data_IF_690424821271
#
_entry.id   IF_690424821271
#
_cell.length_a   1.000
_cell.length_b   1.000
_cell.length_c   1.000
_cell.angle_alpha   90.00
_cell.angle_beta   90.00
_cell.angle_gamma   90.00
#
_symmetry.space_group_name_H-M   'P 1'
#
loop_
_entity.id
_entity.type
_entity.pdbx_description
1 polymer ?
#
# COMPACT_ATOMS: atom_id res chain seq x y z
N UNK A 1 -7.08 21.20 -9.40
CA UNK A 1 -7.97 21.47 -8.53
C UNK A 1 -7.32 20.64 -7.14
N UNK A 2 -7.23 21.50 -5.77
CA UNK A 2 -6.29 20.52 -4.72
C UNK A 2 -7.27 20.40 -3.56
N UNK A 3 -7.42 18.90 -3.31
CA UNK A 3 -8.10 18.43 -2.51
C UNK A 3 -7.72 17.92 -1.80
N UNK A 4 -8.32 17.60 -0.61
CA UNK A 4 -7.97 16.91 1.07
C UNK A 4 -8.87 15.20 0.91
N UNK A 5 -7.99 14.69 1.50
CA UNK A 5 -8.79 12.86 1.77
C UNK A 5 -10.17 12.97 1.72
N UNK A 6 -10.62 13.94 2.89
CA UNK A 6 -12.10 13.97 2.69
C UNK A 6 -13.22 14.37 1.58
N UNK A 7 -12.61 15.22 0.59
CA UNK A 7 -13.33 15.21 -0.63
C UNK A 7 -13.69 14.43 -1.59
N UNK A 8 -12.64 13.07 -1.16
CA UNK A 8 -13.04 11.88 -2.44
C UNK A 8 -14.19 11.20 -2.79
N UNK A 9 -15.16 11.38 -1.89
CA UNK A 9 -16.48 11.03 -2.36
C UNK A 9 -17.05 11.99 -3.25
N UNK A 10 -16.79 13.46 -2.93
CA UNK A 10 -17.45 14.46 -3.94
C UNK A 10 -16.37 13.97 -4.97
N UNK A 11 -15.05 14.22 -5.02
CA UNK A 11 -14.20 13.85 -6.59
C UNK A 11 -15.10 12.51 -7.12
N UNK A 12 -15.18 11.48 -6.27
CA UNK A 12 -15.76 10.22 -7.46
C UNK A 12 -16.97 10.43 -7.69
N UNK A 13 -18.05 10.97 -6.90
CA UNK A 13 -19.26 11.17 -7.36
C UNK A 13 -19.07 12.21 -9.03
N UNK A 14 -18.41 13.28 -8.96
CA UNK A 14 -17.79 14.16 -10.29
C UNK A 14 -17.49 13.44 -11.50
N UNK A 15 -16.69 12.97 -10.91
CA UNK A 15 -15.92 11.98 -12.09
C UNK A 15 -17.24 10.81 -12.69
N UNK A 16 -17.97 10.29 -11.80
CA UNK A 16 -18.97 9.40 -12.63
C UNK A 16 -19.99 10.58 -13.17
N UNK A 17 -20.32 11.46 -12.95
CA UNK A 17 -21.34 12.38 -13.54
C UNK A 17 -20.90 13.03 -14.76
N UNK A 18 -19.30 13.31 -15.07
CA UNK A 18 -18.66 13.78 -16.08
C UNK A 18 -18.27 12.42 -16.84
N UNK A 19 -18.45 11.37 -16.73
CA UNK A 19 -18.09 10.15 -17.40
C UNK A 19 -19.35 9.46 -18.27
N UNK A 20 -20.86 10.05 -17.12
CA UNK A 20 -22.12 9.44 -17.81
C UNK A 20 -22.60 9.12 -19.40
N UNK A 21 -22.35 10.64 -20.32
CA UNK A 21 -22.63 10.91 -21.67
C UNK A 21 -21.62 10.09 -22.32
N UNK A 22 -20.56 9.36 -21.69
CA UNK A 22 -19.55 8.75 -22.45
C UNK A 22 -19.84 7.06 -22.14
N UNK A 23 -20.75 6.74 -21.66
CA UNK A 23 -20.92 5.12 -21.00
C UNK A 23 -20.26 5.04 -20.08
N UNK A 24 -20.06 5.74 -19.02
CA UNK A 24 -19.49 5.50 -17.35
C UNK A 24 -18.40 5.33 -17.55
N UNK A 25 -17.86 4.89 -16.25
CA UNK A 25 -16.82 4.33 -15.66
C UNK A 25 -16.94 2.78 -16.00
N UNK A 26 -15.65 2.26 -16.72
CA UNK A 26 -15.43 0.89 -16.73
C UNK A 26 -14.30 0.36 -16.12
N UNK A 27 -13.22 1.23 -15.82
CA UNK A 27 -11.92 0.77 -15.45
C UNK A 27 -11.19 1.38 -14.61
N UNK A 28 -10.47 1.34 -13.09
CA UNK A 28 -9.42 1.91 -12.74
C UNK A 28 -8.20 1.69 -12.49
N UNK A 29 -7.31 2.23 -13.06
CA UNK A 29 -5.81 1.96 -12.68
C UNK A 29 -5.16 2.46 -11.79
N UNK A 30 -4.30 1.71 -10.99
CA UNK A 30 -3.40 2.16 -10.15
C UNK A 30 -2.01 2.06 -10.45
N UNK A 31 -1.69 3.11 -10.45
CA UNK A 31 0.00 3.50 -11.22
C UNK A 31 0.97 4.15 -10.48
N UNK A 32 2.17 3.99 -10.38
CA UNK A 32 2.91 4.10 -9.49
C UNK A 32 4.29 3.57 -9.49
N UNK A 33 5.06 4.08 -9.16
CA UNK A 33 7.00 3.67 -8.89
C UNK A 33 7.01 2.98 -7.66
N UNK A 34 7.62 1.77 -7.43
CA UNK A 34 8.65 2.08 -5.82
C UNK A 34 7.25 1.78 -4.83
N UNK A 35 7.78 2.71 -3.47
CA UNK A 35 7.01 2.50 -2.92
C UNK A 35 5.06 3.68 -2.77
N UNK A 36 5.69 4.07 -3.81
CA UNK A 36 3.73 4.63 -4.39
C UNK A 36 3.40 4.30 -4.83
N UNK A 37 3.98 3.04 -5.96
CA UNK A 37 3.27 1.71 -6.27
C UNK A 37 2.89 0.74 -5.35
N UNK A 38 3.62 0.23 -4.15
CA UNK A 38 2.83 -0.42 -2.98
C UNK A 38 2.23 -0.14 -2.53
N UNK A 39 2.16 1.17 -2.13
CA UNK A 39 0.87 1.82 -1.47
C UNK A 39 -0.68 1.76 -2.48
N UNK A 40 -0.73 1.71 -3.58
CA UNK A 40 -2.20 1.34 -4.21
C UNK A 40 -2.34 0.12 -4.23
N UNK A 41 -1.36 -1.07 -3.83
CA UNK A 41 -2.10 -2.00 -3.94
C UNK A 41 -3.32 -2.75 -3.01
N UNK A 42 -3.56 -2.24 -1.98
CA UNK A 42 -4.79 -2.51 -1.02
C UNK A 42 -6.22 -2.38 -1.94
N UNK A 43 -6.10 -1.21 -2.71
CA UNK A 43 -7.34 -0.20 -3.09
C UNK A 43 -7.30 -0.80 -4.64
N UNK A 44 -6.09 -2.00 -5.77
CA UNK A 44 -6.33 -3.13 -6.51
C UNK A 44 -7.07 -4.18 -6.08
N UNK A 45 -6.52 -4.34 -4.71
CA UNK A 45 -7.03 -5.65 -4.12
C UNK A 45 -8.25 -5.95 -3.99
N UNK A 46 -8.78 -4.84 -3.14
CA UNK A 46 -10.33 -4.36 -2.96
C UNK A 46 -11.18 -4.23 -4.25
N UNK A 47 -10.79 -3.75 -5.37
CA UNK A 47 -11.58 -3.59 -6.92
C UNK A 47 -11.84 -4.68 -7.16
N UNK A 48 -10.71 -5.77 -6.80
CA UNK A 48 -10.81 -7.38 -7.94
C UNK A 48 -11.73 -8.00 -6.99
N UNK A 49 -11.67 -8.16 -5.50
CA UNK A 49 -12.30 -8.82 -4.67
C UNK A 49 -14.22 -8.25 -4.99
N UNK A 50 -14.31 -6.98 -4.10
CA UNK A 50 -15.69 -6.40 -4.36
C UNK A 50 -16.33 -6.32 -5.25
N UNK A 51 -15.50 -5.66 -6.44
CA UNK A 51 -16.82 -5.36 -8.04
C UNK A 51 -16.81 -6.12 -8.89
N UNK A 52 -18.26 -6.40 -8.85
CA UNK A 52 -18.37 -7.66 -10.19
C UNK A 52 -18.19 -7.02 -11.62
N UNK A 53 -18.63 -5.43 -12.10
CA UNK A 53 -18.44 -4.99 -13.28
C UNK A 53 -17.39 -4.30 -13.76
N UNK A 54 -16.77 -3.66 -12.71
CA UNK A 54 -14.98 -2.28 -12.57
C UNK A 54 -13.92 -3.71 -12.92
N UNK A 55 -13.61 -3.00 -14.03
CA UNK A 55 -11.62 -3.88 -14.27
C UNK A 55 -10.99 -2.51 -13.27
N UNK A 56 -10.18 -3.65 -12.87
CA UNK A 56 -9.24 -2.57 -12.19
C UNK A 56 -7.59 -3.61 -12.44
N UNK A 57 -6.42 -2.41 -12.47
CA UNK A 57 -5.37 -2.18 -12.84
C UNK A 57 -4.30 -1.95 -11.90
N UNK A 58 -3.00 -2.85 -11.38
CA UNK A 58 -2.17 -2.13 -10.78
C UNK A 58 -0.84 -2.35 -11.70
N UNK A 59 0.02 -1.56 -12.00
CA UNK A 59 0.82 -1.54 -13.28
C UNK A 59 2.01 -0.38 -12.92
N UNK A 60 3.53 -0.88 -12.87
CA UNK A 60 4.77 0.38 -13.25
C UNK A 60 4.28 1.47 -14.00
N UNK A 61 4.20 2.68 -13.51
CA UNK A 61 4.37 3.61 -14.27
C UNK A 61 5.01 3.55 -15.16
N UNK A 62 6.07 2.93 -15.62
CA UNK A 62 6.75 3.33 -17.02
C UNK A 62 6.37 1.62 -17.61
N UNK A 63 5.86 0.69 -17.19
CA UNK A 63 5.31 -0.35 -18.16
C UNK A 63 4.13 0.04 -18.36
N UNK A 64 3.13 0.49 -18.14
CA UNK A 64 1.88 1.44 -17.90
C UNK A 64 1.69 2.28 -19.54
N UNK A 65 2.77 3.29 -19.81
CA UNK A 65 3.79 3.89 -20.63
C UNK A 65 3.72 3.02 -21.90
N UNK A 66 4.48 2.44 -22.01
CA UNK A 66 5.03 1.69 -22.83
C UNK A 66 4.32 0.48 -23.60
N UNK A 67 2.95 0.01 -22.49
CA UNK A 67 2.33 -1.67 -22.27
C UNK A 67 0.90 -0.88 -22.58
N UNK A 68 0.56 0.35 -22.75
CA UNK A 68 -1.01 0.73 -22.52
C UNK A 68 -2.15 -0.50 -22.28
N UNK A 69 -2.72 -0.36 -21.01
CA UNK A 69 -3.63 -1.42 -21.57
C UNK A 69 -4.43 -1.06 -22.59
N UNK A 70 -5.37 -1.88 -23.40
CA UNK A 70 -6.55 -1.56 -24.60
C UNK A 70 -7.64 -0.83 -24.52
N UNK A 71 -8.33 -1.41 -22.78
CA UNK A 71 -9.56 -1.12 -22.43
C UNK A 71 -8.76 0.47 -21.84
N UNK A 72 -8.03 1.14 -21.51
CA UNK A 72 -7.75 2.87 -20.76
C UNK A 72 -8.04 3.37 -21.71
N UNK A 73 -8.94 4.49 -21.52
CA UNK A 73 -9.29 5.67 -22.38
C UNK A 73 -10.12 6.57 -21.63
N UNK A 74 -10.88 7.21 -21.98
CA UNK A 74 -12.25 8.01 -21.77
C UNK A 74 -13.17 7.48 -20.60
N UNK A 75 -13.16 6.34 -20.87
CA UNK A 75 -14.36 5.23 -19.38
C UNK A 75 -13.41 5.02 -18.39
N UNK A 76 -12.06 5.26 -18.26
CA UNK A 76 -10.95 5.39 -17.31
C UNK A 76 -10.87 6.22 -16.34
N UNK A 77 -10.61 5.80 -15.25
CA UNK A 77 -9.98 6.46 -14.26
C UNK A 77 -8.60 6.27 -13.73
N UNK A 78 -7.66 6.71 -13.97
CA UNK A 78 -6.32 6.53 -13.64
C UNK A 78 -6.08 6.95 -11.80
N UNK A 79 -5.23 6.54 -11.05
CA UNK A 79 -5.60 7.06 -9.72
C UNK A 79 -3.42 6.76 -9.67
N UNK A 80 -3.04 8.15 -10.05
CA UNK A 80 -1.48 7.96 -9.61
C UNK A 80 -0.81 8.23 -8.33
N UNK A 81 -0.13 7.53 -7.63
CA UNK A 81 0.57 8.15 -6.66
C UNK A 81 2.46 8.49 -7.01
N UNK A 82 2.85 9.87 -6.75
CA UNK A 82 3.91 10.50 -6.76
C UNK A 82 4.14 10.96 -5.41
N UNK A 83 4.97 10.51 -4.86
CA UNK A 83 5.24 10.81 -3.08
C UNK A 83 5.45 12.83 -3.56
N UNK A 84 6.63 12.81 -4.44
CA UNK A 84 6.95 14.71 -4.46
C UNK A 84 6.69 15.16 -5.60
N UNK A 85 5.56 14.30 -6.28
CA UNK A 85 5.08 14.62 -8.00
C UNK A 85 6.61 14.97 -8.83
N UNK A 86 7.22 14.57 -8.77
CA UNK A 86 8.61 14.89 -9.77
C UNK A 86 9.14 13.57 -10.07
N UNK A 87 8.68 12.67 -9.91
CA UNK A 87 8.87 11.12 -10.81
C UNK A 87 8.46 10.92 -12.56
N UNK A 88 9.65 11.11 -13.21
CA UNK A 88 9.48 11.40 -14.39
C UNK A 88 8.47 10.20 -15.58
N UNK A 89 8.31 8.60 -14.82
CA UNK A 89 7.78 8.10 -15.10
C UNK A 89 5.98 8.26 -15.10
N UNK A 90 6.03 8.37 -14.02
CA UNK A 90 4.66 8.56 -13.21
C UNK A 90 4.20 10.27 -13.93
N UNK A 91 4.74 10.92 -13.91
CA UNK A 91 4.27 12.31 -14.91
C UNK A 91 3.94 11.97 -16.42
N UNK A 92 5.01 10.93 -16.68
CA UNK A 92 4.62 10.42 -18.35
C UNK A 92 2.88 9.51 -18.17
N UNK A 93 2.62 8.98 -17.20
CA UNK A 93 1.56 8.04 -17.03
C UNK A 93 0.46 9.24 -16.58
N UNK A 94 0.59 10.08 -16.23
CA UNK A 94 -0.35 11.29 -15.72
C UNK A 94 -0.59 11.95 -17.08
N UNK A 95 0.43 12.47 -17.75
CA UNK A 95 0.37 13.29 -19.05
C UNK A 95 -0.72 12.31 -20.02
N UNK A 96 -0.19 10.93 -20.57
CA UNK A 96 -0.95 10.15 -20.81
C UNK A 96 -1.80 9.67 -20.50
N UNK A 97 -2.66 9.44 -19.36
CA UNK A 97 -3.73 9.24 -18.93
C UNK A 97 -4.44 10.76 -19.77
N UNK A 98 -4.74 12.05 -19.58
CA UNK A 98 -4.79 12.88 -19.50
C UNK A 98 -4.82 13.02 -21.22
N UNK A 99 -4.51 12.53 -22.28
CA UNK A 99 -4.32 12.84 -23.84
C UNK A 99 -5.60 11.73 -24.01
N UNK A 100 -5.24 11.02 -23.53
CA UNK A 100 -6.38 9.67 -23.56
C UNK A 100 -8.10 9.72 -23.32
N UNK A 101 -7.70 10.71 -22.63
CA UNK A 101 -9.22 11.30 -21.90
C UNK A 101 -9.86 10.51 -20.76
N UNK A 102 -8.67 9.85 -20.10
CA UNK A 102 -9.32 9.46 -18.86
C UNK A 102 -9.54 10.23 -17.92
N UNK A 103 -10.35 10.15 -16.33
CA UNK A 103 -10.22 10.96 -15.02
C UNK A 103 -8.64 10.67 -14.38
N UNK A 104 -7.90 11.50 -14.50
CA UNK A 104 -6.88 11.68 -13.80
C UNK A 104 -6.65 12.33 -12.24
N UNK A 105 -6.72 11.29 -11.17
CA UNK A 105 -6.64 11.42 -9.88
C UNK A 105 -5.09 11.30 -9.43
N UNK A 106 -4.59 12.17 -8.63
CA UNK A 106 -2.92 12.43 -8.52
C UNK A 106 -3.08 11.96 -7.04
N UNK A 107 -2.58 11.29 -6.56
CA UNK A 107 -2.11 10.93 -4.36
C UNK A 107 -0.76 11.87 -4.49
N UNK A 108 -0.50 12.74 -4.40
CA UNK A 108 0.81 13.53 -4.04
C UNK A 108 0.97 14.50 -2.38
N UNK A 109 2.10 14.09 -2.04
CA UNK A 109 2.30 15.11 -0.35
C UNK A 109 2.49 16.42 -0.95
N UNK A 110 3.56 17.20 -2.12
CA UNK A 110 3.55 18.42 -1.95
C UNK A 110 2.60 19.08 -2.76
N UNK A 111 2.28 20.37 -2.60
CA UNK A 111 1.45 21.08 -3.13
C UNK A 111 1.60 21.67 -4.06
N UNK A 112 3.07 21.72 -4.03
CA UNK A 112 3.75 22.63 -6.08
C UNK A 112 4.78 21.36 -6.51
N UNK A 113 4.25 20.48 -7.66
CA UNK A 113 4.82 19.72 -8.19
C UNK A 113 4.64 19.64 -9.92
N UNK A 114 5.48 19.19 -10.27
CA UNK A 114 5.52 18.84 -11.66
C UNK A 114 4.11 18.03 -12.30
N UNK A 115 4.09 17.01 -11.59
CA UNK A 115 2.66 16.15 -11.83
C UNK A 115 1.43 16.58 -11.78
N UNK A 116 1.32 17.62 -11.18
CA UNK A 116 0.07 18.66 -10.62
C UNK A 116 -0.45 19.40 -12.26
N UNK A 117 0.39 19.66 -13.31
CA UNK A 117 -0.04 19.45 -14.19
C UNK A 117 -1.13 19.27 -15.23
N UNK A 118 -1.04 17.84 -14.70
CA UNK A 118 -1.36 16.61 -15.96
C UNK A 118 -2.86 16.21 -15.03
N UNK A 119 -2.88 16.41 -13.42
CA UNK A 119 -3.88 16.10 -12.64
C UNK A 119 -5.81 16.67 -13.22
N UNK A 120 -6.59 15.90 -13.02
CA UNK A 120 -7.56 16.71 -12.81
C UNK A 120 -7.97 16.78 -11.38
N UNK A 121 -7.45 15.80 -10.34
CA UNK A 121 -7.89 16.32 -9.33
C UNK A 121 -6.68 15.97 -8.60
N UNK A 122 -6.22 16.75 -7.61
CA UNK A 122 -4.70 16.18 -6.53
C UNK A 122 -5.36 16.04 -5.27
N UNK A 123 -4.95 15.30 -4.90
CA UNK A 123 -5.28 15.13 -3.52
C UNK A 123 -4.02 15.23 -2.44
N UNK A 124 -4.07 15.96 -1.73
CA UNK A 124 -2.89 16.17 -0.86
C UNK A 124 -3.34 15.13 0.77
N UNK A 125 -2.18 13.95 0.17
CA UNK A 125 -2.45 13.04 1.99
C UNK A 125 -1.42 13.17 2.71
N UNK A 126 -1.80 13.13 4.43
CA UNK A 126 -1.07 13.23 4.83
C UNK A 126 0.02 11.91 5.06
N UNK A 127 0.86 12.92 5.30
CA UNK A 127 2.47 12.19 5.53
C UNK A 127 3.44 13.27 6.64
N UNK A 128 4.15 12.01 7.62
CA UNK A 128 4.68 12.42 8.61
C UNK A 128 6.03 12.51 8.31
N UNK A 129 6.57 14.11 8.14
CA UNK A 129 7.59 14.74 7.92
C UNK A 129 8.49 14.77 8.44
N UNK A 130 8.37 14.74 9.84
CA UNK A 130 9.88 13.92 10.81
C UNK A 130 10.97 13.16 10.17
N UNK A 131 12.34 13.79 10.33
CA UNK A 131 13.17 12.96 10.04
C UNK A 131 13.28 11.60 10.74
N UNK A 132 12.81 10.95 11.43
CA UNK A 132 12.93 9.83 11.92
C UNK A 132 11.38 9.23 11.70
N UNK A 133 10.64 9.69 11.34
CA UNK A 133 8.99 9.12 11.05
C UNK A 133 7.94 8.73 12.27
N UNK A 134 8.56 9.43 13.66
CA UNK A 134 7.98 8.90 14.74
C UNK A 134 7.43 9.85 15.34
N UNK A 135 8.06 11.17 14.83
CA UNK A 135 7.07 12.08 16.42
C UNK A 135 5.85 12.86 15.70
N UNK A 136 5.78 12.15 14.65
CA UNK A 136 4.10 13.08 13.44
C UNK A 136 2.86 12.88 13.98
N UNK A 137 2.16 13.78 13.81
CA UNK A 137 0.95 13.32 14.65
C UNK A 137 0.05 13.84 13.90
N UNK A 138 0.43 12.99 12.78
CA UNK A 138 -1.03 12.93 11.56
C UNK A 138 -2.11 11.83 11.67
N UNK A 139 -2.65 11.99 10.95
CA UNK A 139 -4.14 11.26 10.76
C UNK A 139 -3.82 10.20 9.84
N UNK A 140 -3.78 8.85 10.17
CA UNK A 140 -3.60 7.63 9.10
C UNK A 140 -4.42 7.50 8.34
N UNK A 141 -5.69 7.98 8.65
CA UNK A 141 -7.03 7.60 7.50
C UNK A 141 -7.10 8.78 6.01
N UNK A 142 -5.91 9.62 6.89
CA UNK A 142 -5.86 10.34 4.72
C UNK A 142 -4.39 9.97 4.96
N UNK A 143 -3.56 9.29 4.95
CA UNK A 143 -2.07 8.77 4.07
C UNK A 143 -2.43 8.04 3.24
N UNK A 144 -1.64 7.62 2.43
CA UNK A 144 -1.22 7.73 1.09
C UNK A 144 -2.74 6.21 0.64
N UNK A 145 -1.87 5.54 1.01
CA UNK A 145 -2.99 4.46 0.65
C UNK A 145 -3.93 4.03 1.19
N UNK A 146 -4.56 5.29 2.33
CA UNK A 146 -5.84 5.00 2.64
C UNK A 146 -6.72 6.03 1.71
N UNK A 147 -5.98 7.11 0.69
CA UNK A 147 -6.65 7.74 0.04
C UNK A 147 -7.11 6.87 -1.60
N UNK A 148 -6.25 6.53 -1.61
CA UNK A 148 -6.27 5.27 -2.79
C UNK A 148 -7.56 4.61 -2.78
N UNK A 149 -7.26 3.74 -1.66
CA UNK A 149 -8.42 2.81 -0.58
C UNK A 149 -9.73 3.38 -0.97
N UNK A 150 -9.68 4.31 -0.50
CA UNK A 150 -10.84 5.62 -0.34
C UNK A 150 -11.28 6.04 -1.66
N UNK A 151 -10.67 6.28 -2.83
CA UNK A 151 -10.95 5.92 -3.67
C UNK A 151 -11.91 4.87 -4.16
N UNK A 152 -11.55 3.71 -4.39
CA UNK A 152 -11.66 2.39 -5.15
C UNK A 152 -13.21 2.29 -3.97
N UNK A 153 -13.47 2.60 -2.64
CA UNK A 153 -14.23 2.15 -2.31
C UNK A 153 -15.25 3.07 -2.48
N UNK A 154 -15.08 4.30 -2.49
CA UNK A 154 -16.39 5.47 -3.28
C UNK A 154 -16.96 5.05 -4.19
N UNK A 155 -15.98 4.50 -5.41
CA UNK A 155 -16.31 4.13 -6.95
C UNK A 155 -17.16 2.79 -6.48
N UNK A 156 -16.57 2.12 -5.66
CA UNK A 156 -17.79 0.78 -5.95
C UNK A 156 -19.11 1.79 -5.69
N UNK A 157 -19.11 1.52 -4.46
CA UNK A 157 -20.41 2.37 -3.40
C UNK A 157 -21.22 2.56 -4.38
N UNK A 158 -20.77 3.97 -5.05
CA UNK A 158 -21.30 4.84 -5.55
C UNK A 158 -22.06 4.38 -7.41
N UNK A 159 -21.05 3.46 -7.78
CA UNK A 159 -21.78 2.33 -8.69
C UNK A 159 -22.52 1.08 -8.43
N UNK A 160 -21.79 0.25 -8.05
CA UNK A 160 -22.57 -0.96 -7.51
C UNK A 160 -23.15 -1.07 -6.28
N UNK A 161 -22.83 0.15 -5.35
CA UNK A 161 -23.37 -0.10 -3.93
C UNK A 161 -22.06 -1.23 -3.01
N UNK A 162 -21.81 -0.62 -2.08
CA UNK A 162 -21.03 -1.39 -1.19
C UNK A 162 -21.55 -2.06 0.05
N UNK A 163 -22.01 -3.03 0.54
CA UNK A 163 -22.98 -3.63 1.55
C UNK A 163 -22.05 -3.30 2.96
N UNK A 164 -20.84 -3.43 2.97
CA UNK A 164 -20.09 -3.08 4.06
C UNK A 164 -19.11 -1.67 3.94
N UNK A 165 -20.09 -0.81 3.76
CA UNK A 165 -19.04 0.80 3.44
C UNK A 165 -19.62 1.03 4.89
N UNK A 166 -20.54 1.43 5.55
CA UNK A 166 -20.28 1.72 6.41
C UNK A 166 -19.31 0.92 8.28
N UNK A 167 -19.20 0.04 7.43
CA UNK A 167 -18.34 -0.97 8.54
C UNK A 167 -16.82 -0.62 8.07
N UNK A 168 -16.44 -0.14 6.43
CA UNK A 168 -15.19 0.38 6.55
C UNK A 168 -14.93 1.65 6.72
N UNK A 169 -15.77 2.73 6.76
CA UNK A 169 -15.95 4.12 7.43
C UNK A 169 -15.77 4.00 8.58
N UNK A 170 -16.14 3.30 9.51
CA UNK A 170 -15.82 2.83 11.30
C UNK A 170 -14.51 2.38 11.39
N UNK A 171 -13.91 1.24 10.31
CA UNK A 171 -12.68 0.80 10.40
C UNK A 171 -11.90 2.14 9.56
N UNK A 172 -11.94 2.97 9.24
CA UNK A 172 -10.83 3.85 8.65
C UNK A 172 -10.83 5.04 10.21
N UNK A 173 -12.32 5.18 10.52
CA UNK A 173 -11.93 6.39 11.66
C UNK A 173 -11.49 5.76 12.66
N UNK A 174 -10.68 4.17 12.82
CA UNK A 174 -10.37 3.72 13.90
C UNK A 174 -8.76 3.65 13.64
N UNK A 175 -8.04 3.34 12.17
CA UNK A 175 -6.80 3.44 12.16
C UNK A 175 -5.78 3.92 12.40
N UNK A 176 -5.87 5.16 12.56
CA UNK A 176 -4.71 6.62 13.37
C UNK A 176 -4.97 5.39 14.90
N UNK A 177 -5.85 5.56 15.65
CA UNK A 177 -5.44 4.76 17.01
C UNK A 177 -4.80 3.23 17.30
N UNK A 178 -5.06 2.66 15.80
CA UNK A 178 -4.60 1.38 15.66
C UNK A 178 -2.81 1.41 15.59
N UNK A 179 -2.70 2.20 14.40
CA UNK A 179 -1.39 2.30 14.22
C UNK A 179 -0.78 2.91 15.05
N UNK A 180 -0.82 3.90 16.21
CA UNK A 180 -0.25 4.45 16.82
C UNK A 180 0.25 3.41 18.23
N UNK A 181 -1.31 2.72 18.41
CA UNK A 181 -0.70 1.86 19.92
C UNK A 181 0.37 0.34 19.28
N UNK A 182 0.25 0.25 17.57
CA UNK A 182 1.39 -0.97 16.95
C UNK A 182 1.94 -0.53 17.24
N UNK A 183 2.70 0.97 16.33
CA UNK A 183 4.06 1.68 17.02
C UNK A 183 5.05 1.81 18.51
N UNK A 184 4.01 1.97 19.33
CA UNK A 184 4.69 1.93 20.42
C UNK A 184 4.49 0.58 20.95
N UNK A 185 3.83 -0.59 20.81
CA UNK A 185 4.12 -1.74 21.43
C UNK A 185 5.55 -2.46 20.17
N UNK A 186 5.60 -2.06 19.38
CA UNK A 186 6.88 -3.16 18.48
C UNK A 186 8.19 -2.27 19.17
N UNK A 187 8.15 -0.55 19.73
CA UNK A 187 9.40 -0.12 19.81
C UNK A 187 10.65 -0.65 20.45
N UNK A 188 10.25 -1.73 21.58
CA UNK A 188 11.80 -2.51 22.13
C UNK A 188 12.03 -3.20 20.77
N UNK A 189 11.09 -4.24 20.27
CA UNK A 189 11.71 -5.14 20.09
C UNK A 189 12.04 -4.56 18.57
N UNK A 190 11.68 -3.54 17.94
CA UNK A 190 12.09 -3.02 16.89
C UNK A 190 14.02 -2.75 17.06
N UNK A 191 14.49 -1.94 18.49
CA UNK A 191 15.69 -2.24 18.67
C UNK A 191 16.10 -3.80 18.63
N UNK A 192 16.14 -4.42 19.18
CA UNK A 192 16.29 -6.18 19.16
C UNK A 192 16.52 -6.31 17.83
N UNK A 193 15.65 -6.24 16.66
CA UNK A 193 15.77 -6.67 15.63
C UNK A 193 16.86 -6.01 14.61
N UNK A 194 16.96 -5.05 14.87
CA UNK A 194 18.01 -3.87 14.58
C UNK A 194 19.24 -4.27 14.74
N UNK A 195 19.92 -4.79 16.30
CA UNK A 195 21.16 -5.18 16.70
C UNK A 195 21.39 -6.55 16.34
N UNK A 196 20.46 -7.44 15.87
CA UNK A 196 20.28 -9.19 15.42
C UNK A 196 20.46 -9.11 14.30
N UNK A 197 19.80 -7.95 12.75
CA UNK A 197 20.15 -7.94 11.91
C UNK A 197 21.05 -6.86 11.07
N UNK A 198 21.22 -6.47 11.97
CA UNK A 198 22.39 -4.86 11.59
C UNK A 198 23.53 -5.42 10.54
N UNK A 199 23.99 -7.06 10.21
CA UNK A 199 25.56 -7.46 9.39
C UNK A 199 24.94 -8.16 8.67
N UNK A 200 23.70 -8.36 8.25
CA UNK A 200 23.13 -9.08 7.46
C UNK A 200 23.02 -8.74 6.24
N UNK A 201 23.83 -9.79 5.06
CA UNK A 201 23.53 -9.30 3.72
C UNK A 201 22.40 -9.46 2.88
N UNK A 202 21.59 -10.10 3.02
CA UNK A 202 20.06 -10.76 2.59
C UNK A 202 18.85 -10.76 4.32
N UNK A 203 17.72 -10.06 3.48
CA UNK A 203 16.80 -10.20 4.61
C UNK A 203 15.39 -10.72 3.40
N UNK A 204 14.58 -11.61 3.75
CA UNK A 204 13.73 -11.38 2.93
C UNK A 204 12.55 -10.99 3.68
N UNK A 205 11.38 -10.55 2.70
CA UNK A 205 10.07 -9.79 3.03
C UNK A 205 8.78 -10.82 2.59
N UNK A 206 7.84 -11.32 3.60
CA UNK A 206 6.98 -12.16 3.50
C UNK A 206 5.44 -11.41 3.57
N UNK A 207 4.31 -11.85 2.91
CA UNK A 207 3.16 -11.40 3.01
C UNK A 207 1.83 -11.91 2.01
N UNK A 208 0.82 -11.47 2.25
CA UNK A 208 0.09 -11.68 1.09
C UNK A 208 -1.40 -11.08 1.49
N UNK A 209 -2.36 -10.68 0.50
CA UNK A 209 -3.62 -10.44 0.58
C UNK A 209 -3.28 -8.76 0.17
N UNK A 210 -4.06 -8.07 1.19
CA UNK A 210 -4.09 -6.60 0.57
C UNK A 210 -2.61 -6.17 1.64
N UNK A 211 -1.78 -6.62 2.63
CA UNK A 211 -1.11 -6.55 3.19
C UNK A 211 0.49 -6.92 2.38
N UNK A 212 0.38 -7.56 1.44
CA UNK A 212 1.53 -7.79 0.06
C UNK A 212 2.32 -6.28 0.04
N UNK A 213 1.22 -5.83 -0.58
CA UNK A 213 2.35 -4.11 -1.07
C UNK A 213 3.27 -3.85 -0.07
N UNK A 214 3.01 -3.63 1.35
CA UNK A 214 3.99 -3.53 2.47
C UNK A 214 5.07 -4.23 2.35
N UNK A 215 5.28 -5.64 2.17
CA UNK A 215 6.16 -6.37 2.18
C UNK A 215 6.92 -6.05 1.00
N UNK A 216 5.93 -5.64 0.06
CA UNK A 216 6.87 -5.15 -1.54
C UNK A 216 7.82 -3.95 -1.50
N UNK A 217 6.82 -3.38 -0.41
CA UNK A 217 8.02 -1.94 -0.25
C UNK A 217 9.20 -1.90 0.68
N UNK A 218 8.48 -2.51 1.70
CA UNK A 218 9.68 -2.94 3.06
C UNK A 218 11.14 -3.37 1.77
N UNK A 219 10.80 -4.68 1.36
CA UNK A 219 12.22 -4.98 0.50
C UNK A 219 12.44 -3.63 -0.32
N UNK A 220 12.12 -3.70 -1.33
CA UNK A 220 12.73 -2.67 -2.58
C UNK A 220 12.78 -1.27 -2.27
N UNK A 221 12.11 -0.84 -0.75
CA UNK A 221 12.70 0.65 -0.79
C UNK A 221 13.42 0.87 0.56
N UNK A 222 13.72 0.31 1.19
CA UNK A 222 13.94 -0.23 2.16
C UNK A 222 14.95 -1.15 2.71
N UNK A 223 15.15 -2.23 2.44
CA UNK A 223 16.50 -2.90 2.70
C UNK A 223 17.13 -2.93 1.35
N UNK A 224 16.68 -2.27 0.33
CA UNK A 224 17.25 -2.66 -1.20
C UNK A 224 18.01 -1.30 -1.08
N UNK A 225 16.71 -0.21 -1.23
CA UNK A 225 17.61 1.36 -1.93
C UNK A 225 18.24 1.69 -0.54
N UNK A 226 17.73 1.37 0.66
CA UNK A 226 18.16 2.73 1.95
C UNK A 226 19.04 1.65 2.73
N UNK A 227 19.27 0.40 3.15
CA UNK A 227 19.99 -0.09 3.43
C UNK A 227 21.07 -1.00 3.09
N UNK A 228 20.49 -0.86 1.92
CA UNK A 228 21.74 -1.70 0.57
C UNK A 228 21.92 -3.54 1.34
N UNK A 229 21.40 -3.83 1.87
CA UNK A 229 20.65 -5.51 1.85
C UNK A 229 20.17 -5.67 1.37
N UNK A 230 20.65 -6.88 -0.02
CA UNK A 230 20.09 -7.72 -0.76
C UNK A 230 18.64 -8.03 -0.21
N UNK A 231 17.75 -8.15 -0.99
CA UNK A 231 16.09 -8.43 -0.21
C UNK A 231 15.27 -9.18 -1.47
N UNK A 232 14.13 -10.18 -1.45
CA UNK A 232 12.99 -10.24 -2.41
C UNK A 232 11.92 -9.96 -1.34
N UNK A 233 10.60 -10.06 -2.24
CA UNK A 233 9.45 -9.95 -1.77
C UNK A 233 8.68 -11.74 -1.87
N UNK A 234 8.41 -12.47 -1.22
CA UNK A 234 7.88 -13.37 -0.86
C UNK A 234 6.34 -13.79 -0.97
N UNK A 235 5.73 -13.95 -1.52
CA UNK A 235 4.51 -14.11 -1.41
C UNK A 235 3.65 -15.42 -0.58
N UNK A 236 3.30 -15.14 0.71
CA UNK A 236 3.19 -16.49 1.84
C UNK A 236 2.46 -17.37 0.50
N UNK A 237 1.40 -17.29 -0.44
CA UNK A 237 0.59 -18.73 -1.17
C UNK A 237 1.74 -19.10 -2.03
N UNK A 238 2.81 -18.75 -2.30
CA UNK A 238 3.88 -19.16 -3.71
C UNK A 238 4.91 -19.21 -2.96
N UNK A 239 5.03 -19.11 -1.33
CA UNK A 239 6.10 -20.05 -0.85
C UNK A 239 6.56 -21.45 -0.49
N UNK A 240 5.86 -22.45 -1.00
CA UNK A 240 5.47 -23.49 -1.04
C UNK A 240 6.18 -24.19 -2.11
N UNK A 241 6.10 -23.38 -3.45
CA UNK A 241 6.81 -23.62 -5.24
C UNK A 241 7.76 -22.78 -5.03
N UNK A 242 8.84 -23.36 -4.67
CA UNK A 242 10.06 -22.82 -4.61
C UNK A 242 10.95 -22.09 -3.95
N UNK A 243 10.36 -20.54 -2.97
CA UNK A 243 11.26 -20.32 -1.78
C UNK A 243 11.73 -20.74 -0.88
N UNK A 244 10.39 -21.88 -0.36
CA UNK A 244 11.02 -22.73 0.98
C UNK A 244 12.18 -23.26 0.85
N UNK A 245 12.66 -23.96 -0.36
CA UNK A 245 14.29 -23.86 -0.23
C UNK A 245 15.14 -23.82 0.08
N UNK A 246 15.39 -22.13 0.20
CA UNK A 246 16.44 -21.43 0.17
C UNK A 246 16.25 -21.07 2.33
N UNK A 247 15.34 -22.24 2.55
CA UNK A 247 14.82 -21.66 4.35
C UNK A 247 16.27 -22.34 4.65
N UNK A 248 17.04 -21.57 5.99
CA UNK A 248 17.36 -22.38 6.66
C UNK A 248 17.54 -22.07 8.47
N UNK A 249 18.99 -22.33 8.77
CA UNK A 249 18.77 -21.55 10.19
C UNK A 249 19.20 -20.77 10.43
N UNK A 250 20.07 -19.88 9.22
CA UNK A 250 20.56 -17.95 8.83
C UNK A 250 19.84 -17.41 8.26
N UNK A 251 18.93 -17.78 7.18
CA UNK A 251 18.56 -17.00 6.51
C UNK A 251 17.60 -15.88 7.45
N UNK A 252 17.76 -14.96 7.27
CA UNK A 252 16.58 -14.06 7.78
C UNK A 252 15.48 -13.81 6.52
N UNK A 253 13.84 -13.83 7.99
CA UNK A 253 12.80 -13.71 7.20
C UNK A 253 12.26 -12.52 8.18
N UNK A 254 11.56 -11.15 7.45
CA UNK A 254 10.48 -10.40 7.96
C UNK A 254 9.28 -11.28 7.56
N UNK A 255 7.93 -11.63 8.58
CA UNK A 255 6.92 -11.97 7.76
C UNK A 255 5.61 -11.30 8.38
N UNK A 256 5.30 -10.95 7.35
CA UNK A 256 3.34 -10.41 7.82
C UNK A 256 2.65 -11.10 8.27
N UNK A 257 1.77 -11.45 9.27
CA UNK A 257 0.63 -12.34 9.50
C UNK A 257 -0.28 -11.46 9.67
N UNK A 258 -0.97 -11.46 8.07
CA UNK A 258 -2.69 -10.47 8.23
C UNK A 258 -3.73 -10.66 9.30
N UNK A 259 -4.28 -9.97 9.00
CA UNK A 259 -5.46 -10.26 9.78
C UNK A 259 -7.03 -10.14 8.40
N UNK A 260 -7.55 -11.45 8.70
CA UNK A 260 -8.56 -11.57 7.79
C UNK A 260 -8.53 -12.83 6.50
N UNK A 261 -8.83 -13.10 5.81
CA UNK A 261 -9.13 -14.22 4.58
C UNK A 261 -7.87 -14.65 3.98
N UNK A 262 -6.58 -14.11 4.04
CA UNK A 262 -5.03 -14.44 3.31
C UNK A 262 -4.56 -15.17 5.03
N UNK A 263 -5.00 -14.94 5.85
CA UNK A 263 -4.03 -15.07 7.65
C UNK A 263 -3.78 -16.93 7.42
N UNK A 264 -4.42 -17.90 6.94
CA UNK A 264 -3.73 -19.04 7.04
C UNK A 264 -3.17 -19.24 5.82
N UNK A 265 -2.49 -18.57 5.07
CA UNK A 265 -1.61 -18.71 4.16
C UNK A 265 -0.17 -18.05 4.61
N UNK A 266 -0.57 -17.00 5.80
CA UNK A 266 0.70 -16.55 6.56
C UNK A 266 0.89 -17.37 7.47
N UNK A 267 -0.08 -18.37 8.68
CA UNK A 267 0.22 -19.21 9.53
C UNK A 267 0.77 -20.29 8.67
N UNK A 268 0.61 -21.08 7.73
CA UNK A 268 0.86 -22.02 6.74
C UNK A 268 2.39 -21.94 6.85
N UNK A 269 2.71 -20.53 6.38
CA UNK A 269 4.42 -20.21 6.16
C UNK A 269 5.49 -19.75 7.38
N UNK A 270 4.78 -19.10 8.54
CA UNK A 270 5.21 -18.61 9.67
C UNK A 270 5.67 -20.32 10.41
N UNK A 271 4.67 -21.69 10.77
CA UNK A 271 4.88 -22.68 11.04
C UNK A 271 6.12 -23.52 10.59
N UNK A 272 6.20 -23.32 9.61
CA UNK A 272 7.11 -23.71 8.18
C UNK A 272 8.83 -23.05 9.27
N UNK A 273 8.25 -22.12 9.13
CA UNK A 273 9.88 -21.42 9.38
C UNK A 273 10.04 -21.30 10.68
N UNK A 274 9.36 -21.51 11.68
CA UNK A 274 9.62 -21.94 13.16
C UNK A 274 9.99 -23.59 13.22
N UNK A 275 10.30 -23.85 12.10
CA UNK A 275 10.77 -25.72 12.22
C UNK A 275 12.18 -25.68 11.84
N UNK A 276 12.01 -25.21 10.34
CA UNK A 276 13.56 -24.71 9.92
C UNK A 276 14.49 -23.40 9.69
N UNK A 277 14.18 -22.41 9.94
CA UNK A 277 14.71 -21.27 10.34
C UNK A 277 15.05 -20.70 11.75
N UNK A 278 15.95 -19.65 12.54
CA UNK A 278 15.44 -19.25 13.36
C UNK A 278 15.68 -17.94 13.81
N UNK A 279 16.08 -17.39 12.65
CA UNK A 279 15.97 -15.41 12.16
C UNK A 279 14.42 -15.35 11.93
N UNK A 280 13.64 -14.60 12.19
CA UNK A 280 12.44 -14.59 11.78
C UNK A 280 12.02 -13.42 12.29
N UNK A 281 11.46 -12.74 12.15
CA UNK A 281 11.29 -11.15 12.13
C UNK A 281 9.26 -11.42 12.27
N UNK A 282 8.46 -11.62 13.50
CA UNK A 282 6.91 -11.47 12.75
C UNK A 282 6.41 -10.11 13.04
N UNK A 283 5.42 -9.79 11.99
CA UNK A 283 4.47 -8.93 12.28
C UNK A 283 3.45 -9.10 12.40
N UNK A 284 2.59 -9.81 13.14
CA UNK A 284 1.13 -10.05 13.36
C UNK A 284 0.21 -8.97 13.48
N UNK A 285 -0.78 -8.87 12.44
CA UNK A 285 -1.64 -7.58 12.39
C UNK A 285 -2.86 -7.62 13.69
N UNK A 286 -2.71 -8.97 14.27
CA UNK A 286 -3.91 -9.45 15.35
C UNK A 286 -3.05 -9.13 16.37
N UNK A 287 -2.39 -9.40 16.70
CA UNK A 287 -0.88 -8.98 17.73
C UNK A 287 -0.85 -7.66 18.21
N UNK A 288 -0.95 -6.89 17.03
CA UNK A 288 -1.00 -5.20 16.81
C UNK A 288 -2.13 -4.41 16.63
N UNK A 289 -3.45 -5.61 17.15
CA UNK A 289 -4.78 -4.74 17.66
C UNK A 289 -5.53 -4.33 16.52
N UNK A 290 -5.11 -4.98 15.22
CA UNK A 290 -6.02 -4.41 14.11
C UNK A 290 -7.38 -5.46 14.06
N UNK A 291 -7.39 -6.51 14.98
CA UNK A 291 -8.94 -7.27 15.05
C UNK A 291 -10.02 -6.20 15.93
N UNK A 292 -9.79 -5.05 16.31
CA UNK A 292 -10.81 -4.60 16.67
C UNK A 292 -11.54 -3.36 15.15
N UNK A 293 -11.09 -4.08 14.05
CA UNK A 293 -11.61 -3.24 12.91
C UNK A 293 -12.59 -4.54 12.38
N UNK A 294 -13.94 -4.92 12.12
CA UNK A 294 -15.17 -5.17 11.59
C UNK A 294 -14.49 -6.32 10.58
N UNK A 295 -14.44 -7.84 10.71
CA UNK A 295 -13.91 -8.75 10.14
C UNK A 295 -14.45 -8.46 8.65
N UNK A 296 -15.54 -8.37 8.38
CA UNK A 296 -16.14 -8.10 6.90
C UNK A 296 -14.97 -7.41 5.89
N UNK A 297 -14.53 -6.21 6.31
CA UNK A 297 -13.16 -4.94 5.71
C UNK A 297 -12.33 -5.15 6.63
N UNK A 298 -11.93 -6.04 7.64
CA UNK A 298 -10.05 -5.45 8.26
C UNK A 298 -8.86 -5.91 7.13
N UNK A 299 -9.41 -6.90 6.27
CA UNK A 299 -8.31 -7.34 5.06
C UNK A 299 -7.86 -6.17 4.18
N UNK A 300 -8.60 -5.12 3.89
CA UNK A 300 -7.98 -3.78 3.22
C UNK A 300 -7.12 -3.14 4.36
N UNK A 301 -7.22 -3.13 5.86
CA UNK A 301 -6.23 -2.36 6.49
C UNK A 301 -4.66 -2.93 6.56
N UNK A 302 -4.66 -4.42 6.71
CA UNK A 302 -3.10 -4.96 6.82
C UNK A 302 -1.79 -3.81 6.59
N UNK A 303 -2.28 -3.11 4.99
CA UNK A 303 -1.10 -2.79 4.66
C UNK A 303 -1.09 -1.38 5.11
N UNK A 304 -2.05 -0.62 5.00
CA UNK A 304 -1.87 0.87 5.98
C UNK A 304 -1.19 0.58 7.73
N UNK A 305 -1.62 -0.37 8.13
CA UNK A 305 -0.35 -0.87 9.69
C UNK A 305 0.50 -1.86 9.40
N UNK A 306 1.07 -2.06 8.46
CA UNK A 306 2.25 -2.72 8.29
C UNK A 306 3.19 -1.30 7.87
N UNK A 307 2.95 -1.05 6.71
CA UNK A 307 3.45 0.45 6.28
C UNK A 307 4.03 1.51 7.37
N UNK A 308 2.67 1.46 8.22
CA UNK A 308 3.12 2.88 9.31
C UNK A 308 3.93 2.17 10.92
N UNK A 309 3.57 0.24 10.76
CA UNK A 309 4.40 0.16 11.74
C UNK A 309 6.03 -0.19 11.13
N UNK A 310 6.64 -0.49 10.03
CA UNK A 310 7.71 -0.72 9.86
C UNK A 310 9.00 0.52 9.93
N UNK A 311 8.67 1.65 9.63
CA UNK A 311 9.58 3.13 10.20
C UNK A 311 9.89 2.85 11.59
N UNK A 312 9.59 2.25 12.32
CA UNK A 312 9.85 2.06 14.15
C UNK A 312 11.12 1.62 13.26
N UNK A 313 11.00 0.01 12.80
CA UNK A 313 12.19 -1.06 12.78
C UNK A 313 13.38 -0.35 11.80
N UNK A 314 12.47 0.61 10.62
CA UNK A 314 13.64 1.40 9.68
C UNK A 314 14.62 2.24 10.28
N UNK A 315 13.63 2.80 11.19
CA UNK A 315 14.82 4.18 11.89
C UNK A 315 15.68 3.19 13.05
N UNK A 316 15.51 2.43 13.51
CA UNK A 316 16.42 1.62 14.62
C UNK A 316 17.54 0.96 13.91
N UNK A 317 17.32 0.25 12.53
CA UNK A 317 18.05 -0.27 11.83
C UNK A 317 18.91 0.73 11.14
N UNK A 318 18.77 1.53 10.62
CA UNK A 318 19.37 2.66 10.17
C UNK A 318 20.29 3.39 11.25
N UNK A 319 19.65 3.67 12.20
CA UNK A 319 20.68 4.39 13.41
C UNK A 319 21.76 3.45 13.72
N UNK A 320 21.49 2.01 13.76
CA UNK A 320 22.26 0.77 14.27
C UNK A 320 23.37 0.76 13.41
N UNK A 321 23.00 0.61 12.32
CA UNK A 321 24.11 0.47 10.93
C UNK A 321 24.75 1.69 10.46
N UNK A 322 24.28 2.77 10.81
CA UNK A 322 24.57 4.00 10.56
C UNK A 322 24.42 4.40 9.44
N UNK A 323 23.38 4.38 8.70
CA UNK A 323 23.35 4.15 6.99
C UNK A 323 22.07 4.39 6.55
#
# INVERSE_FOLDING_TARGET
MHYKYTDIKAIVAEILENKKDDGGVKNIYFVGCGGSLGALYPAKTFMERESLTLKSGWVSSNEFVHSTPRDFGKNSIICLACHKGNTPETIAAAKLGKEMGAAVIILTWLEESEIIEFGDYIIHYSFDASPDHLAGDIDYAGEKTMCALQVAVELLNQTEGYSNYDKFQQGAGMITTVIRKARAHVAQRALDFAEEYKNDSVIYTMGSGAGYGAAYMESICIFMEMQWIHSGTIHTGEFFHGPFEVTDANTPFVIQVSEGSTRELDERCLKFLHTYAKRIEVLDAKELGLSVIDPAVVDYFNHSLFNNVYPIYNHALAETRQH
#
